data_IF_835498097786
#
_entry.id   IF_835498097786
#
_cell.length_a   1.000
_cell.length_b   1.000
_cell.length_c   1.000
_cell.angle_alpha   90.00
_cell.angle_beta   90.00
_cell.angle_gamma   90.00
#
_symmetry.space_group_name_H-M   'P 1'
#
loop_
_entity.id
_entity.type
_entity.pdbx_description
1 polymer ?
#
# COMPACT_ATOMS: atom_id res chain seq x y z
N UNK A 1 -3.52 -43.42 25.56
CA UNK A 1 -4.80 -42.88 24.66
C UNK A 1 -4.64 -41.80 24.07
N UNK A 2 -3.53 -40.67 23.62
CA UNK A 2 -3.65 -39.67 22.81
C UNK A 2 -3.53 -39.68 21.73
N UNK A 3 -3.30 -40.76 20.72
CA UNK A 3 -3.45 -40.91 19.29
C UNK A 3 -4.76 -40.65 18.10
N UNK A 4 -5.52 -41.16 18.85
CA UNK A 4 -6.95 -40.96 18.13
C UNK A 4 -7.72 -39.84 18.23
N UNK A 5 -7.19 -38.72 19.34
CA UNK A 5 -8.28 -37.60 19.38
C UNK A 5 -7.90 -36.82 18.51
N UNK A 6 -6.25 -36.70 18.08
CA UNK A 6 -5.53 -36.30 17.13
C UNK A 6 -6.05 -36.17 15.36
N UNK A 7 -6.01 -37.76 15.45
CA UNK A 7 -7.12 -38.21 13.68
C UNK A 7 -8.11 -37.71 13.57
N UNK A 8 -9.13 -37.88 14.98
CA UNK A 8 -10.46 -37.51 14.92
C UNK A 8 -10.60 -36.00 14.88
N UNK A 9 -9.84 -35.40 15.42
CA UNK A 9 -9.66 -33.51 15.54
C UNK A 9 -9.16 -33.42 14.13
N UNK A 10 -7.91 -33.66 13.46
CA UNK A 10 -7.57 -33.46 12.34
C UNK A 10 -8.82 -33.48 11.27
N UNK A 11 -9.70 -34.57 11.43
CA UNK A 11 -10.22 -35.23 10.35
C UNK A 11 -12.01 -33.81 10.43
N UNK A 12 -12.54 -33.69 11.63
CA UNK A 12 -13.52 -32.58 12.04
C UNK A 12 -13.31 -31.56 12.03
N UNK A 13 -11.81 -31.23 11.94
CA UNK A 13 -11.28 -29.70 11.81
C UNK A 13 -11.13 -29.50 9.96
N UNK A 14 -11.05 -30.21 9.66
CA UNK A 14 -11.03 -30.23 7.79
C UNK A 14 -12.15 -29.81 7.62
N UNK A 15 -13.16 -30.75 8.07
CA UNK A 15 -14.50 -30.43 7.83
C UNK A 15 -15.21 -29.13 7.74
N UNK A 16 -14.72 -28.28 8.63
CA UNK A 16 -15.30 -27.35 9.60
C UNK A 16 -14.88 -26.09 8.83
N UNK A 17 -13.35 -26.20 8.46
CA UNK A 17 -12.77 -25.06 8.02
C UNK A 17 -12.95 -25.19 6.66
N UNK A 18 -13.12 -26.38 5.88
CA UNK A 18 -13.35 -26.04 4.77
C UNK A 18 -14.99 -25.50 4.24
N UNK A 19 -16.05 -25.86 4.94
CA UNK A 19 -17.13 -25.65 5.46
C UNK A 19 -17.48 -23.98 5.35
N UNK A 20 -16.40 -23.55 6.16
CA UNK A 20 -16.38 -21.96 6.87
C UNK A 20 -15.81 -21.11 5.37
N UNK A 21 -14.94 -21.28 4.64
CA UNK A 21 -14.06 -20.79 3.56
C UNK A 21 -14.94 -20.73 2.36
N UNK A 22 -15.61 -22.03 2.06
CA UNK A 22 -16.87 -22.32 1.31
C UNK A 22 -17.96 -21.22 1.25
N UNK A 23 -18.36 -20.79 2.61
CA UNK A 23 -19.42 -20.11 3.05
C UNK A 23 -18.98 -18.24 2.27
N UNK A 24 -17.53 -18.41 2.75
CA UNK A 24 -17.08 -16.87 2.43
C UNK A 24 -16.98 -16.44 1.48
N UNK A 25 -16.02 -17.32 0.45
CA UNK A 25 -16.02 -17.09 -0.79
C UNK A 25 -17.57 -17.35 -1.81
N UNK A 26 -18.36 -18.00 -1.77
CA UNK A 26 -19.48 -17.38 -2.33
C UNK A 26 -20.44 -16.25 -1.41
N UNK A 27 -20.24 -15.63 -0.79
CA UNK A 27 -20.35 -14.67 -0.22
C UNK A 27 -19.31 -13.18 -1.03
N UNK A 28 -18.17 -13.58 -0.95
CA UNK A 28 -17.04 -12.53 -1.35
C UNK A 28 -16.94 -12.28 -2.87
N UNK A 29 -17.61 -13.38 -3.68
CA UNK A 29 -16.66 -13.77 -5.24
C UNK A 29 -17.67 -12.57 -6.23
N UNK A 30 -18.34 -11.75 -5.80
CA UNK A 30 -19.40 -10.57 -5.92
C UNK A 30 -18.31 -9.39 -6.11
N UNK A 31 -17.50 -9.19 -5.35
CA UNK A 31 -16.98 -8.10 -4.77
C UNK A 31 -15.66 -7.55 -5.84
N UNK A 32 -15.78 -6.94 -6.55
CA UNK A 32 -14.48 -6.01 -7.49
C UNK A 32 -14.17 -4.57 -6.98
N UNK A 33 -12.70 -4.59 -6.99
CA UNK A 33 -12.16 -3.14 -6.68
C UNK A 33 -12.44 -2.55 -8.57
N UNK A 34 -13.15 -1.32 -8.76
CA UNK A 34 -13.52 -0.51 -9.91
C UNK A 34 -12.21 0.23 -9.82
N UNK A 35 -11.80 1.29 -11.12
CA UNK A 35 -10.93 2.33 -11.73
C UNK A 35 -11.32 3.38 -10.81
N UNK A 36 -12.34 3.45 -9.82
CA UNK A 36 -12.21 4.41 -9.21
C UNK A 36 -12.03 4.37 -7.12
N UNK A 37 -11.17 2.90 -7.43
CA UNK A 37 -10.62 2.96 -6.22
C UNK A 37 -12.01 2.51 -5.01
N UNK A 38 -13.19 2.25 -5.30
CA UNK A 38 -14.14 1.76 -4.91
C UNK A 38 -14.48 0.22 -4.88
N UNK A 39 -14.47 -0.37 -3.74
CA UNK A 39 -14.90 -1.79 -3.84
C UNK A 39 -16.75 -2.07 -3.92
N UNK A 40 -17.06 -2.75 -4.97
CA UNK A 40 -18.50 -2.51 -5.37
C UNK A 40 -18.57 -4.35 -5.42
N UNK A 41 -20.37 -4.29 -5.76
CA UNK A 41 -20.66 -5.30 -5.70
C UNK A 41 -21.69 -5.33 -7.22
N UNK A 42 -21.80 -6.97 -7.54
CA UNK A 42 -22.10 -6.81 -9.02
C UNK A 42 -23.21 -6.14 -9.08
N UNK A 43 -24.69 -6.11 -8.05
CA UNK A 43 -25.46 -5.01 -8.02
C UNK A 43 -25.32 -3.59 -8.51
N UNK A 44 -23.83 -3.06 -8.20
CA UNK A 44 -23.69 -1.24 -7.76
C UNK A 44 -23.53 -1.24 -6.77
N UNK A 45 -23.84 -1.65 -5.55
CA UNK A 45 -23.56 -1.28 -4.35
C UNK A 45 -22.25 -1.02 -3.88
N UNK A 46 -21.86 -0.23 -3.37
CA UNK A 46 -20.80 0.56 -2.64
C UNK A 46 -20.33 -0.24 -1.12
N UNK A 47 -19.63 -0.79 -1.03
CA UNK A 47 -19.23 -1.82 0.17
C UNK A 47 -17.87 -0.95 1.17
N UNK A 48 -17.30 -0.68 0.01
CA UNK A 48 -16.14 0.35 0.42
C UNK A 48 -15.74 1.77 -0.43
N UNK A 49 -15.84 2.64 0.13
CA UNK A 49 -14.77 3.66 -0.20
C UNK A 49 -13.35 3.60 -1.25
N UNK A 50 -12.93 3.39 -0.18
CA UNK A 50 -11.42 2.81 -0.57
C UNK A 50 -10.97 1.27 -0.07
N UNK A 51 -10.13 0.65 -0.88
CA UNK A 51 -10.12 -0.65 -0.37
C UNK A 51 -9.30 -0.94 0.94
N UNK A 52 -9.20 -0.94 1.73
CA UNK A 52 -8.52 -1.13 2.92
C UNK A 52 -8.67 -0.08 3.47
N UNK A 53 -8.79 0.85 2.94
CA UNK A 53 -8.76 2.40 3.63
C UNK A 53 -7.44 3.28 2.93
N UNK A 54 -6.49 2.66 2.59
CA UNK A 54 -5.63 3.16 2.38
C UNK A 54 -4.93 2.65 0.80
N UNK A 55 -6.12 2.07 0.31
CA UNK A 55 -6.15 1.47 -1.62
C UNK A 55 -5.09 0.60 -1.90
N UNK A 56 -4.52 -0.16 -0.99
CA UNK A 56 -2.42 -0.75 -1.13
C UNK A 56 -3.13 -2.19 -1.00
N UNK A 57 -2.50 -3.03 -1.83
CA UNK A 57 -2.48 -4.47 -1.82
C UNK A 57 -1.55 -5.00 -0.96
N UNK A 58 -2.03 -6.50 -0.01
CA UNK A 58 -1.57 -6.77 0.86
C UNK A 58 -0.40 -7.55 0.68
N UNK A 59 -0.67 -8.10 -0.67
CA UNK A 59 0.58 -8.75 -1.24
C UNK A 59 1.73 -8.24 -2.00
N UNK A 60 1.27 -6.75 -1.87
CA UNK A 60 2.94 -6.05 -2.35
C UNK A 60 2.95 -5.22 -1.02
N UNK A 61 3.28 -5.70 0.07
CA UNK A 61 3.41 -4.74 1.30
C UNK A 61 5.16 -5.83 1.78
N UNK A 62 6.10 -5.30 1.52
CA UNK A 62 7.50 -5.55 1.69
C UNK A 62 7.47 -5.69 3.64
N UNK A 63 6.95 -4.71 4.61
CA UNK A 63 6.78 -4.98 5.79
C UNK A 63 5.85 -5.98 6.41
N UNK A 64 5.26 -5.59 7.66
CA UNK A 64 4.41 -6.14 8.42
C UNK A 64 3.20 -4.84 8.22
N UNK A 65 2.34 -4.89 7.30
CA UNK A 65 1.12 -3.91 7.60
C UNK A 65 1.75 -2.60 6.43
N UNK A 66 2.84 -2.76 6.25
CA UNK A 66 3.71 -1.35 5.76
C UNK A 66 4.16 -1.47 4.58
N UNK A 67 4.16 -0.39 3.36
CA UNK A 67 4.42 -0.77 1.95
C UNK A 67 6.01 -1.04 1.44
N UNK A 68 6.59 0.14 2.88
CA UNK A 68 8.15 -0.70 2.16
C UNK A 68 8.97 -0.20 3.56
N UNK A 69 10.43 -1.26 3.88
CA UNK A 69 11.06 -1.20 4.42
C UNK A 69 12.06 -0.50 4.44
N UNK A 70 12.19 0.76 4.94
CA UNK A 70 13.02 1.68 4.29
C UNK A 70 14.38 1.49 4.48
N UNK A 71 15.15 0.60 5.87
CA UNK A 71 16.01 0.03 5.89
C UNK A 71 16.63 -0.85 4.87
N UNK A 72 16.24 -1.35 4.76
CA UNK A 72 16.49 -2.91 3.13
C UNK A 72 16.44 -1.83 1.95
N UNK A 73 15.57 -0.91 1.95
CA UNK A 73 15.87 -0.43 0.66
C UNK A 73 17.17 0.79 0.71
N UNK A 74 17.14 1.47 1.54
CA UNK A 74 18.43 2.36 1.57
C UNK A 74 19.93 1.65 1.79
N UNK A 75 19.75 0.96 2.15
CA UNK A 75 21.13 -0.94 2.04
C UNK A 75 21.31 -0.71 0.57
N UNK A 76 19.87 -1.25 0.13
CA UNK A 76 20.18 -1.93 -1.35
C UNK A 76 20.61 -0.51 -2.19
N UNK A 77 20.42 0.25 -2.10
CA UNK A 77 20.72 1.84 -2.57
C UNK A 77 22.02 2.04 -2.59
N UNK A 78 22.68 1.98 -1.30
CA UNK A 78 24.08 2.17 -0.88
C UNK A 78 25.20 0.89 -1.76
N UNK A 79 24.36 -0.50 -1.92
CA UNK A 79 24.87 -1.52 -2.27
C UNK A 79 25.21 -0.91 -3.63
N UNK A 80 24.01 -0.81 -4.75
CA UNK A 80 23.78 -0.55 -5.85
C UNK A 80 24.94 0.53 -6.21
N UNK A 81 24.36 1.92 -5.82
CA UNK A 81 25.25 2.97 -5.74
C UNK A 81 26.33 3.23 -4.96
N UNK A 82 27.53 2.80 -5.31
CA UNK A 82 28.04 3.22 -3.83
C UNK A 82 29.13 4.24 -4.51
N UNK A 83 29.00 5.98 -4.02
CA UNK A 83 29.48 7.14 -4.74
C UNK A 83 30.36 6.96 -3.52
N UNK A 84 31.48 6.57 -4.18
CA UNK A 84 32.90 6.95 -2.53
C UNK A 84 33.75 8.39 -2.85
N UNK A 85 33.13 9.14 -4.09
CA UNK A 85 34.03 10.03 -4.54
C UNK A 85 33.52 11.10 -4.33
N UNK A 86 32.28 11.35 -3.82
CA UNK A 86 31.65 12.58 -3.24
C UNK A 86 31.00 12.67 -2.01
N UNK A 87 32.09 14.37 -0.80
CA UNK A 87 31.61 13.89 0.49
C UNK A 87 29.76 13.83 0.68
N UNK A 88 29.76 13.43 1.90
CA UNK A 88 28.49 13.13 2.57
C UNK A 88 27.59 14.61 2.98
N UNK A 89 26.10 14.51 2.38
CA UNK A 89 25.84 15.54 2.77
C UNK A 89 25.36 16.08 3.95
N UNK A 90 25.89 17.09 5.29
CA UNK A 90 25.51 17.69 5.94
C UNK A 90 23.50 16.90 6.08
N UNK A 91 23.40 16.83 7.96
CA UNK A 91 22.11 16.93 7.91
C UNK A 91 20.67 17.90 7.54
N UNK A 92 21.20 18.83 7.32
CA UNK A 92 20.99 20.27 7.16
C UNK A 92 20.58 20.14 5.69
N UNK A 93 21.74 20.38 4.56
CA UNK A 93 21.49 19.72 3.46
C UNK A 93 20.68 18.76 2.90
N UNK A 94 20.74 17.64 3.58
CA UNK A 94 19.83 16.46 3.52
C UNK A 94 18.50 16.57 3.60
N UNK A 95 18.16 17.74 4.21
CA UNK A 95 16.43 18.09 4.73
C UNK A 95 16.13 19.01 3.59
N UNK A 96 17.05 20.03 3.61
CA UNK A 96 16.87 21.14 2.19
C UNK A 96 16.47 20.43 0.54
N UNK A 97 17.36 19.53 0.46
CA UNK A 97 17.74 18.45 -0.97
C UNK A 97 16.12 17.84 -1.04
N UNK A 98 16.10 16.85 0.47
CA UNK A 98 14.60 16.39 0.67
C UNK A 98 13.81 17.24 -0.20
N UNK A 99 13.34 18.12 0.67
CA UNK A 99 12.02 19.45 0.53
C UNK A 99 12.13 19.68 -0.92
N UNK A 100 13.02 19.54 -1.40
CA UNK A 100 13.17 20.25 -3.15
C UNK A 100 13.08 19.34 -4.08
N UNK A 101 13.09 17.99 -3.64
CA UNK A 101 13.01 16.60 -4.49
C UNK A 101 11.40 16.61 -4.20
N UNK A 102 10.53 16.60 -3.15
CA UNK A 102 9.22 16.29 -3.10
C UNK A 102 8.49 17.29 -3.35
N UNK A 103 8.83 18.64 -3.90
CA UNK A 103 7.87 19.48 -4.32
C UNK A 103 7.83 19.51 -6.20
N UNK A 104 8.87 18.55 -6.65
CA UNK A 104 9.02 17.97 -7.77
C UNK A 104 7.26 17.60 -8.35
N UNK A 105 7.55 17.80 -9.85
CA UNK A 105 6.08 17.63 -10.45
C UNK A 105 5.50 15.74 -10.06
N UNK A 106 6.63 14.80 -10.26
CA UNK A 106 6.81 14.06 -10.03
C UNK A 106 6.11 13.39 -8.49
N UNK A 107 6.22 13.80 -7.89
CA UNK A 107 5.86 13.83 -6.45
C UNK A 107 4.44 13.97 -6.38
N UNK A 108 3.37 15.09 -6.97
CA UNK A 108 2.76 15.97 -6.86
C UNK A 108 1.14 14.97 -6.76
N UNK A 109 1.34 13.57 -7.06
CA UNK A 109 0.39 12.71 -6.93
C UNK A 109 0.72 11.75 -5.56
N UNK A 110 1.51 12.05 -4.82
CA UNK A 110 1.21 11.79 -3.34
C UNK A 110 0.45 12.42 -2.76
N UNK A 111 -0.33 11.72 -1.74
CA UNK A 111 -1.35 12.29 -0.65
C UNK A 111 -0.66 12.88 0.12
N UNK A 112 -1.76 14.21 0.99
CA UNK A 112 -1.12 14.78 1.64
C UNK A 112 -0.61 14.26 3.23
N UNK A 113 -1.34 13.07 3.41
CA UNK A 113 -1.01 11.87 4.26
C UNK A 113 0.58 11.77 4.43
N UNK A 114 0.77 11.36 2.76
CA UNK A 114 2.46 10.63 2.92
C UNK A 114 3.54 12.37 3.36
N UNK A 115 3.32 13.36 3.06
CA UNK A 115 3.93 14.79 3.24
C UNK A 115 3.92 14.92 4.86
N UNK A 116 2.29 14.57 5.32
CA UNK A 116 2.51 14.67 6.59
C UNK A 116 3.77 13.34 8.03
N UNK A 117 3.69 12.60 7.08
CA UNK A 117 4.69 11.13 7.83
C UNK A 117 6.02 11.07 7.46
N UNK A 118 6.14 12.11 6.38
CA UNK A 118 8.23 12.00 6.21
C UNK A 118 8.26 13.26 7.08
N UNK A 119 7.47 14.74 7.27
CA UNK A 119 7.39 15.74 7.95
C UNK A 119 7.63 15.60 9.74
N UNK A 120 6.38 15.05 9.75
CA UNK A 120 6.41 14.57 11.66
C UNK A 120 7.33 12.98 11.42
N UNK A 121 8.86 13.31 12.25
CA UNK A 121 9.59 12.34 12.78
C UNK A 121 8.72 11.42 13.71
N UNK A 122 8.41 10.70 13.64
CA UNK A 122 8.00 9.25 14.30
C UNK A 122 7.22 10.01 16.16
N UNK A 123 6.22 10.34 15.62
CA UNK A 123 5.27 10.08 16.77
C UNK A 123 3.91 10.16 16.03
N UNK A 124 2.96 9.04 16.13
CA UNK A 124 1.62 9.12 16.02
C UNK A 124 0.68 9.85 16.97
N UNK A 125 -0.16 10.52 16.50
CA UNK A 125 -1.55 11.09 16.77
C UNK A 125 -2.78 10.56 16.12
N UNK A 126 -3.71 10.09 16.98
CA UNK A 126 -5.13 9.47 16.62
C UNK A 126 -5.55 9.72 15.28
N UNK A 127 -6.17 9.10 14.86
CA UNK A 127 -6.78 9.22 13.21
C UNK A 127 -8.00 10.60 13.20
N UNK A 128 -8.41 11.59 12.79
CA UNK A 128 -9.49 12.02 12.52
C UNK A 128 -10.66 11.74 11.95
N UNK A 129 -11.64 11.51 12.26
CA UNK A 129 -12.75 10.73 12.15
C UNK A 129 -13.49 11.60 10.03
N UNK A 130 -13.85 10.68 9.08
CA UNK A 130 -14.24 10.73 7.79
C UNK A 130 -15.48 11.83 8.12
N UNK A 131 -14.94 12.81 7.90
CA UNK A 131 -16.56 13.75 7.43
C UNK A 131 -15.00 14.80 6.77
N UNK A 132 -14.90 14.97 5.65
CA UNK A 132 -14.43 16.10 4.98
C UNK A 132 -14.73 15.47 3.24
N UNK A 133 -15.69 15.20 2.39
CA UNK A 133 -15.36 15.19 0.94
C UNK A 133 -15.06 15.97 0.36
N UNK A 134 -13.69 15.48 -0.14
CA UNK A 134 -12.88 16.42 -0.96
C UNK A 134 -13.66 15.36 -2.83
N UNK A 135 -14.36 16.72 -3.47
CA UNK A 135 -14.31 16.06 -4.98
C UNK A 135 -13.15 16.10 -5.43
N UNK A 136 -13.47 14.91 -6.50
CA UNK A 136 -12.17 14.81 -7.60
C UNK A 136 -12.63 15.39 -8.48
N UNK A 137 -11.75 16.47 -9.04
CA UNK A 137 -11.22 16.87 -10.49
C UNK A 137 -10.43 15.99 -11.42
N UNK A 138 -11.69 15.72 -12.08
CA UNK A 138 -10.61 14.64 -13.57
C UNK A 138 -9.64 15.26 -14.18
N UNK A 139 -8.92 14.34 -15.12
CA UNK A 139 -9.10 14.80 -16.37
C UNK A 139 -7.18 14.38 -16.05
N UNK A 140 -6.45 13.98 -17.42
CA UNK A 140 -4.82 14.45 -17.90
C UNK A 140 -4.20 13.03 -17.93
N UNK A 141 -4.77 12.54 -19.62
CA UNK A 141 -3.50 11.67 -20.19
C UNK A 141 -2.75 12.30 -21.05
N UNK A 142 -1.49 12.47 -20.66
CA UNK A 142 -0.20 13.32 -20.96
C UNK A 142 0.89 12.13 -21.50
N UNK A 143 1.20 12.33 -22.79
CA UNK A 143 2.44 11.84 -23.26
C UNK A 143 3.02 11.97 -24.41
N UNK A 144 4.38 12.63 -23.50
CA UNK A 144 5.67 12.79 -24.14
C UNK A 144 7.04 12.28 -23.26
N UNK A 145 7.71 12.19 -24.88
CA UNK A 145 9.00 11.97 -24.66
C UNK A 145 9.60 10.80 -24.30
N UNK A 146 9.87 9.73 -24.83
CA UNK A 146 11.07 9.06 -25.10
C UNK A 146 11.63 8.42 -24.40
N UNK A 147 10.98 7.76 -23.26
CA UNK A 147 11.93 6.05 -22.95
C UNK A 147 11.05 5.67 -21.96
N UNK A 148 11.04 4.47 -22.34
CA UNK A 148 9.89 3.54 -22.13
C UNK A 148 10.98 2.52 -21.06
N UNK A 149 10.87 3.00 -19.66
CA UNK A 149 10.77 2.10 -18.41
C UNK A 149 9.44 1.27 -18.50
N UNK A 150 9.35 0.13 -18.47
CA UNK A 150 8.31 -0.75 -18.33
C UNK A 150 7.99 -0.79 -17.21
N UNK A 151 7.64 0.03 -16.03
CA UNK A 151 7.33 -0.50 -15.06
C UNK A 151 5.82 -1.31 -14.99
N UNK A 152 6.07 -2.47 -15.43
CA UNK A 152 4.62 -3.46 -14.85
C UNK A 152 4.12 -3.19 -13.58
N UNK A 153 2.98 -2.45 -13.67
CA UNK A 153 2.31 -2.45 -11.98
C UNK A 153 1.13 -3.57 -13.14
N UNK A 154 0.95 -5.25 -12.51
CA UNK A 154 -0.23 -5.72 -12.27
C UNK A 154 -0.81 -5.07 -10.73
#
# INVERSE_FOLDING_TARGET
MAGREGLVDTAVKTAETGYMQRRLVKSLEDLCSQYDLTVRSSTGDIIQFIYGGDGLDPAAMEGKDEPLEFKRVLDNIKAVFPCQSEPALSKNELVLTTESIMKKTEFLCCQDSFLQVSSAGGVHPAWPSPRDGCCVPGGGFYKQGGRALRVFLC
#
